data_IF_944444718650
#
_entry.id   IF_944444718650
#
_cell.length_a   1.000
_cell.length_b   1.000
_cell.length_c   1.000
_cell.angle_alpha   90.00
_cell.angle_beta   90.00
_cell.angle_gamma   90.00
#
_symmetry.space_group_name_H-M   'P 1'
#
loop_
_entity.id
_entity.type
_entity.pdbx_description
1 polymer ?
#
# COMPACT_ATOMS: atom_id res chain seq x y z
N UNK A 1 -3.36 10.54 -3.57
CA UNK A 1 -2.84 11.88 -4.12
C UNK A 1 -4.00 13.08 -3.42
N UNK A 2 -4.16 13.49 -3.12
CA UNK A 2 -5.02 14.96 -2.84
C UNK A 2 -4.84 15.92 -4.10
N UNK A 3 -6.02 15.97 -4.21
CA UNK A 3 -6.49 17.06 -5.15
C UNK A 3 -6.91 18.31 -4.61
N UNK A 4 -6.55 19.40 -4.72
CA UNK A 4 -6.90 20.91 -4.47
C UNK A 4 -7.28 21.64 -6.23
N UNK A 5 -8.39 21.48 -6.23
CA UNK A 5 -9.18 22.09 -7.46
C UNK A 5 -9.13 23.32 -6.91
N UNK A 6 -9.17 24.00 -8.28
CA UNK A 6 -8.50 25.67 -8.62
C UNK A 6 -9.25 25.97 -9.96
N UNK A 7 -9.96 27.30 -9.74
CA UNK A 7 -10.41 27.35 -11.40
C UNK A 7 -10.02 29.10 -10.85
N UNK A 8 -9.35 29.56 -11.78
CA UNK A 8 -9.07 31.02 -12.45
C UNK A 8 -10.06 31.68 -13.49
N UNK A 9 -10.53 32.48 -12.76
CA UNK A 9 -11.84 33.73 -13.39
C UNK A 9 -11.32 34.61 -13.63
N UNK A 10 -11.29 35.11 -15.34
CA UNK A 10 -10.34 36.42 -15.75
C UNK A 10 -11.59 37.10 -17.16
N UNK A 11 -11.06 38.42 -17.45
CA UNK A 11 -10.92 38.68 -18.64
C UNK A 11 -10.31 38.24 -19.86
N UNK A 12 -10.62 38.50 -20.86
CA UNK A 12 -10.02 37.71 -22.28
C UNK A 12 -8.81 38.41 -22.25
N UNK A 13 -8.58 39.93 -21.68
CA UNK A 13 -7.19 40.67 -21.76
C UNK A 13 -6.37 39.98 -20.99
N UNK A 14 -6.75 39.07 -20.01
CA UNK A 14 -5.61 38.68 -18.93
C UNK A 14 -4.95 37.33 -19.27
N UNK A 15 -5.24 37.29 -20.52
CA UNK A 15 -4.61 35.51 -21.09
C UNK A 15 -3.53 35.33 -20.71
N UNK A 16 -2.27 36.45 -20.76
CA UNK A 16 -1.18 35.70 -20.58
C UNK A 16 -0.61 36.14 -18.96
N UNK A 17 -1.03 36.77 -18.11
CA UNK A 17 -1.49 36.47 -16.94
C UNK A 17 -2.03 35.17 -16.56
N UNK A 18 -2.84 34.59 -17.17
CA UNK A 18 -3.63 32.86 -17.04
C UNK A 18 -2.50 32.10 -17.18
N UNK A 19 -2.09 32.01 -17.94
CA UNK A 19 -1.02 30.89 -18.81
C UNK A 19 0.26 31.18 -17.55
N UNK A 20 1.03 32.25 -17.33
CA UNK A 20 1.31 32.61 -16.25
C UNK A 20 1.13 31.55 -15.08
N UNK A 21 -0.13 31.45 -14.63
CA UNK A 21 -0.48 30.92 -13.61
C UNK A 21 -0.29 29.12 -13.62
N UNK A 22 -0.76 28.71 -14.94
CA UNK A 22 -0.29 27.58 -15.15
C UNK A 22 1.24 26.65 -15.32
N UNK A 23 1.94 27.89 -15.82
CA UNK A 23 3.47 27.18 -15.01
C UNK A 23 3.57 27.71 -13.69
N UNK A 24 3.11 28.29 -13.18
CA UNK A 24 3.39 28.42 -11.60
C UNK A 24 3.04 27.13 -11.08
N UNK A 25 1.82 26.76 -11.51
CA UNK A 25 1.23 25.44 -10.54
C UNK A 25 1.70 23.98 -11.24
N UNK A 26 2.22 23.86 -12.53
CA UNK A 26 2.95 23.28 -12.93
C UNK A 26 4.35 23.03 -12.16
N UNK A 27 4.69 23.82 -11.64
CA UNK A 27 6.12 24.13 -11.02
C UNK A 27 5.95 23.46 -9.86
N UNK A 28 4.42 24.47 -9.00
CA UNK A 28 4.33 23.89 -7.59
C UNK A 28 3.77 22.08 -7.45
N UNK A 29 3.06 21.66 -8.60
CA UNK A 29 2.58 20.09 -8.39
C UNK A 29 3.79 19.62 -8.50
N UNK A 30 5.87 19.92 -9.13
CA UNK A 30 6.54 18.87 -8.65
C UNK A 30 7.24 18.93 -7.29
N UNK A 31 7.11 20.28 -6.37
CA UNK A 31 7.21 20.37 -5.30
C UNK A 31 6.31 19.46 -4.56
N UNK A 32 5.10 20.18 -4.61
CA UNK A 32 4.13 19.35 -3.72
C UNK A 32 3.68 17.69 -3.97
N UNK A 33 4.26 17.13 -5.05
CA UNK A 33 4.72 15.65 -5.44
C UNK A 33 4.46 14.94 -4.70
N UNK A 34 5.85 15.25 -3.78
CA UNK A 34 6.40 13.77 -2.73
C UNK A 34 5.38 14.12 -1.34
N UNK A 35 4.63 15.09 -1.51
CA UNK A 35 3.99 15.12 0.15
C UNK A 35 2.75 15.31 -0.52
N UNK A 36 2.34 14.21 -1.55
CA UNK A 36 1.11 13.67 -2.04
C UNK A 36 -0.30 14.09 -2.33
N UNK A 37 0.54 16.30 -2.44
CA UNK A 37 -0.36 17.09 -3.17
C UNK A 37 -0.71 17.48 -4.71
N UNK A 38 -1.58 17.40 -5.32
CA UNK A 38 -1.75 18.08 -6.32
C UNK A 38 -2.76 19.10 -6.79
N UNK A 39 -2.25 20.11 -7.51
CA UNK A 39 -3.45 21.18 -7.69
C UNK A 39 -3.65 20.94 -9.36
N UNK A 40 -4.76 20.49 -9.05
CA UNK A 40 -5.63 20.80 -10.38
C UNK A 40 -6.68 22.21 -11.09
N UNK A 41 -5.69 23.21 -11.38
CA UNK A 41 -6.25 24.27 -11.91
C UNK A 41 -6.88 23.79 -13.34
N UNK A 42 -8.05 24.78 -13.38
CA UNK A 42 -8.80 24.96 -14.56
C UNK A 42 -9.17 26.39 -14.78
N UNK A 43 -8.89 26.68 -16.17
CA UNK A 43 -9.96 27.86 -16.59
C UNK A 43 -11.14 27.68 -17.55
N UNK A 44 -11.48 28.41 -17.93
CA UNK A 44 -12.56 28.78 -18.91
C UNK A 44 -12.10 27.80 -20.13
N UNK A 45 -11.13 27.82 -20.80
CA UNK A 45 -10.51 27.13 -21.78
C UNK A 45 -10.27 25.95 -21.73
N UNK A 46 -10.09 25.16 -20.80
CA UNK A 46 -10.47 23.83 -20.44
C UNK A 46 -11.51 23.20 -20.53
N UNK A 47 -12.47 23.99 -20.43
CA UNK A 47 -13.54 23.15 -20.72
C UNK A 47 -14.06 23.17 -22.18
N UNK A 48 -14.68 22.07 -22.99
CA UNK A 48 -15.74 21.49 -23.85
C UNK A 48 -16.15 22.78 -24.47
N UNK A 49 -16.00 23.14 -26.17
CA UNK A 49 -16.62 24.45 -26.57
C UNK A 49 -17.88 23.77 -27.42
N UNK A 50 -18.09 22.26 -27.56
CA UNK A 50 -18.92 21.12 -28.37
C UNK A 50 -20.25 21.88 -27.47
N UNK A 51 -21.29 21.95 -28.74
CA UNK A 51 -23.08 21.85 -28.18
C UNK A 51 -23.37 20.87 -27.56
N UNK A 52 -23.28 20.81 -26.08
CA UNK A 52 -24.41 20.26 -24.92
C UNK A 52 -25.81 20.89 -24.33
N UNK A 53 -26.24 20.32 -24.00
CA UNK A 53 -27.62 20.77 -23.39
C UNK A 53 -26.89 21.80 -22.00
N UNK A 54 -27.82 22.42 -22.52
CA UNK A 54 -27.39 23.87 -21.30
C UNK A 54 -26.52 24.37 -21.57
N UNK A 55 -26.08 26.22 -20.93
CA UNK A 55 -25.54 27.27 -21.02
C UNK A 55 -23.88 26.75 -20.78
N UNK A 56 -23.38 27.04 -21.25
CA UNK A 56 -21.33 26.84 -20.49
C UNK A 56 -21.35 27.41 -19.75
N UNK A 57 -21.47 28.54 -19.61
CA UNK A 57 -21.70 29.13 -17.92
C UNK A 57 -21.69 28.38 -16.56
N UNK A 58 -23.01 27.55 -16.87
CA UNK A 58 -23.49 26.38 -16.11
C UNK A 58 -22.39 25.82 -15.92
N UNK A 59 -21.49 24.97 -16.64
CA UNK A 59 -20.44 24.39 -16.38
C UNK A 59 -19.60 24.69 -15.26
N UNK A 60 -19.08 25.39 -15.88
CA UNK A 60 -17.99 26.59 -15.13
C UNK A 60 -18.79 26.78 -13.58
N UNK A 61 -19.77 27.54 -13.84
CA UNK A 61 -20.93 27.73 -11.94
C UNK A 61 -20.61 26.31 -11.14
N UNK A 62 -20.94 24.69 -12.00
CA UNK A 62 -20.95 23.77 -11.41
C UNK A 62 -19.25 23.44 -10.78
N UNK A 63 -18.35 23.25 -12.31
CA UNK A 63 -16.64 23.86 -11.25
C UNK A 63 -16.75 24.01 -10.38
N UNK A 64 -17.13 25.72 -10.64
CA UNK A 64 -16.79 26.47 -9.17
C UNK A 64 -17.55 25.56 -7.47
N UNK A 65 -18.68 25.05 -8.01
CA UNK A 65 -19.10 24.45 -6.44
C UNK A 65 -18.26 23.29 -5.84
N UNK A 66 -17.36 22.87 -7.02
CA UNK A 66 -16.07 21.90 -6.18
C UNK A 66 -15.19 22.25 -6.44
N UNK A 67 -14.64 23.79 -6.65
CA UNK A 67 -13.46 24.24 -6.05
C UNK A 67 -13.04 24.29 -4.83
N UNK A 68 -11.45 23.84 -4.53
CA UNK A 68 -10.91 24.20 -3.19
C UNK A 68 -10.62 26.02 -2.95
N UNK A 69 -10.11 26.32 -3.95
CA UNK A 69 -9.49 27.69 -4.26
C UNK A 69 -10.21 28.08 -5.51
N UNK A 70 -10.72 29.67 -5.51
CA UNK A 70 -11.49 30.43 -6.86
C UNK A 70 -10.41 31.57 -7.05
N UNK A 71 -9.44 32.06 -7.52
CA UNK A 71 -8.78 33.22 -8.06
C UNK A 71 -9.64 34.59 -9.18
N UNK A 72 -10.18 35.22 -8.74
CA UNK A 72 -10.53 36.12 -9.46
C UNK A 72 -9.65 37.45 -9.87
N UNK A 73 -9.21 37.26 -11.63
CA UNK A 73 -8.19 38.53 -11.88
C UNK A 73 -8.99 39.71 -12.74
N UNK A 74 -8.79 40.66 -12.27
CA UNK A 74 -9.68 41.69 -13.21
C UNK A 74 -8.62 42.94 -13.77
N UNK A 75 -8.60 43.64 -14.31
CA UNK A 75 -8.18 44.38 -15.12
C UNK A 75 -8.66 45.76 -15.74
N UNK A 76 -8.95 46.27 -17.02
CA UNK A 76 -9.68 47.55 -17.23
C UNK A 76 -11.07 47.43 -17.39
N UNK A 77 -11.64 46.20 -17.65
CA UNK A 77 -13.18 46.12 -17.42
C UNK A 77 -13.57 44.67 -16.87
N UNK A 78 -14.78 44.24 -16.55
CA UNK A 78 -15.42 43.13 -16.10
C UNK A 78 -15.60 42.22 -17.15
N UNK A 79 -15.20 40.93 -17.13
CA UNK A 79 -15.54 39.80 -17.94
C UNK A 79 -17.17 39.82 -17.79
N UNK A 80 -17.70 39.26 -19.15
CA UNK A 80 -19.23 39.15 -19.04
C UNK A 80 -19.51 37.85 -17.76
N UNK A 81 -19.18 37.13 -17.41
CA UNK A 81 -19.85 36.21 -16.81
C UNK A 81 -18.66 36.48 -15.38
N UNK A 82 -17.94 36.57 -14.87
CA UNK A 82 -16.95 36.95 -14.03
C UNK A 82 -17.66 37.18 -12.67
N UNK A 83 -18.39 38.21 -13.02
CA UNK A 83 -20.03 38.46 -11.73
C UNK A 83 -20.66 37.28 -11.40
N UNK A 84 -20.98 36.65 -12.26
CA UNK A 84 -21.85 35.66 -11.90
C UNK A 84 -21.19 34.66 -11.44
N UNK A 85 -19.77 34.39 -11.54
CA UNK A 85 -19.06 33.06 -11.06
C UNK A 85 -18.29 33.94 -10.00
N UNK A 86 -18.00 34.89 -9.56
CA UNK A 86 -18.02 35.43 -8.00
C UNK A 86 -19.22 35.32 -7.13
N UNK A 87 -20.29 35.63 -7.42
CA UNK A 87 -21.21 35.36 -7.08
C UNK A 87 -21.49 34.06 -6.23
N UNK A 88 -21.47 33.15 -7.44
CA UNK A 88 -21.85 31.41 -7.01
C UNK A 88 -20.75 31.26 -6.43
N UNK A 89 -19.52 31.35 -6.20
CA UNK A 89 -18.45 31.16 -5.56
C UNK A 89 -18.37 31.78 -3.99
N UNK A 90 -18.92 33.01 -3.41
CA UNK A 90 -19.88 33.74 -2.42
C UNK A 90 -20.74 32.66 -2.06
N UNK A 91 -21.57 32.16 -2.71
CA UNK A 91 -22.94 31.46 -2.02
C UNK A 91 -22.46 30.79 -1.43
N UNK A 92 -21.41 29.73 -2.34
CA UNK A 92 -20.67 28.11 -1.66
C UNK A 92 -19.92 28.78 -0.30
N UNK A 93 -19.18 29.71 -0.50
CA UNK A 93 -18.66 30.35 1.10
C UNK A 93 -19.34 30.54 2.00
N UNK A 94 -20.44 30.88 1.85
CA UNK A 94 -21.36 31.41 3.12
C UNK A 94 -22.06 30.05 3.30
N UNK A 95 -22.17 29.10 2.23
CA UNK A 95 -22.96 27.60 2.84
C UNK A 95 -22.15 26.77 3.70
N UNK A 96 -20.82 27.10 3.23
CA UNK A 96 -19.73 26.14 3.88
C UNK A 96 -19.19 27.21 4.80
N UNK A 97 -19.68 27.94 5.91
CA UNK A 97 -18.94 28.68 6.83
C UNK A 97 -18.10 28.96 6.68
N UNK A 98 -17.68 29.65 5.22
CA UNK A 98 -15.78 30.31 4.90
C UNK A 98 -14.96 28.96 5.10
N UNK A 99 -15.62 27.66 4.65
CA UNK A 99 -14.46 26.52 4.42
C UNK A 99 -13.77 26.23 3.29
N UNK A 100 -15.02 26.80 2.38
CA UNK A 100 -14.57 26.76 0.96
C UNK A 100 -15.79 27.09 -0.03
N UNK A 101 -15.11 27.51 -1.09
CA UNK A 101 -13.89 28.01 -1.66
C UNK A 101 -12.86 28.70 -1.00
N UNK A 102 -11.56 29.06 -0.93
CA UNK A 102 -11.02 29.99 -0.93
C UNK A 102 -10.94 31.19 -1.68
N UNK A 103 -11.52 32.30 -1.52
CA UNK A 103 -11.58 33.28 -2.52
C UNK A 103 -10.49 34.25 -3.20
N UNK A 104 -9.95 34.67 -3.95
CA UNK A 104 -8.85 35.79 -3.74
C UNK A 104 -9.21 36.55 -5.13
N UNK A 105 -9.19 37.55 -4.81
CA UNK A 105 -9.83 38.71 -6.15
C UNK A 105 -8.44 39.73 -5.96
N UNK A 106 -7.81 39.80 -7.02
CA UNK A 106 -6.81 40.64 -7.69
C UNK A 106 -6.89 41.58 -8.83
N UNK A 107 -6.77 43.04 -8.74
CA UNK A 107 -7.08 44.09 -9.78
C UNK A 107 -5.75 44.28 -10.08
N UNK A 108 -5.38 44.37 -11.58
CA UNK A 108 -4.17 44.38 -12.24
C UNK A 108 -4.40 46.17 -12.10
N UNK A 109 -3.38 47.34 -11.67
CA UNK A 109 -3.28 48.37 -11.57
C UNK A 109 -3.04 49.35 -12.91
N UNK A 110 -2.83 48.79 -13.97
CA UNK A 110 -2.05 49.18 -15.31
C UNK A 110 -3.74 49.79 -15.81
N UNK A 111 -3.17 50.98 -16.98
CA UNK A 111 -4.99 51.07 -17.49
C UNK A 111 -5.80 52.17 -17.26
N UNK A 112 -6.69 52.23 -17.99
CA UNK A 112 -7.66 52.71 -17.78
C UNK A 112 -9.07 51.84 -17.63
N UNK A 113 -9.31 52.14 -16.33
CA UNK A 113 -10.81 51.60 -15.65
C UNK A 113 -11.71 51.63 -15.90
N UNK A 114 -12.54 50.94 -16.59
CA UNK A 114 -14.13 51.00 -16.55
C UNK A 114 -14.80 51.23 -15.40
N UNK A 115 -15.63 52.51 -15.42
CA UNK A 115 -16.12 53.27 -14.40
C UNK A 115 -17.40 52.09 -13.40
N UNK A 116 -17.81 50.81 -14.26
CA UNK A 116 -18.58 49.37 -13.95
C UNK A 116 -17.10 48.65 -12.92
N UNK A 117 -16.53 48.95 -13.32
CA UNK A 117 -15.00 47.53 -12.46
C UNK A 117 -14.72 48.55 -11.29
N UNK A 118 -14.79 49.86 -11.29
CA UNK A 118 -14.61 50.30 -10.01
C UNK A 118 -15.96 50.51 -9.07
N UNK A 119 -16.67 50.40 -9.48
CA UNK A 119 -18.43 50.13 -8.39
C UNK A 119 -18.23 48.77 -8.11
N UNK A 120 -17.82 47.91 -9.09
CA UNK A 120 -17.69 46.34 -8.87
C UNK A 120 -16.53 45.99 -7.44
N UNK A 121 -15.22 46.87 -7.75
CA UNK A 121 -14.24 46.88 -6.82
C UNK A 121 -15.07 47.55 -4.99
N UNK A 122 -15.73 48.40 -5.22
CA UNK A 122 -16.45 48.96 -4.07
C UNK A 122 -17.45 47.99 -3.41
N UNK A 123 -17.87 47.48 -4.44
CA UNK A 123 -18.93 46.40 -4.31
C UNK A 123 -18.54 45.36 -3.51
N UNK A 124 -17.49 44.86 -4.16
CA UNK A 124 -17.07 43.17 -3.38
C UNK A 124 -15.83 44.03 -1.95
N UNK A 125 -15.28 44.81 -1.66
CA UNK A 125 -14.95 45.49 -0.67
C UNK A 125 -16.31 45.62 0.07
N UNK A 126 -17.15 46.58 -0.07
CA UNK A 126 -18.50 47.13 0.87
C UNK A 126 -19.15 45.32 1.42
N UNK A 127 -19.55 44.98 0.25
CA UNK A 127 -21.36 44.08 1.02
C UNK A 127 -20.28 42.68 0.86
N UNK A 128 -19.21 42.07 0.22
CA UNK A 128 -18.81 40.91 0.33
C UNK A 128 -17.66 41.01 1.44
N UNK A 129 -17.16 42.01 2.03
CA UNK A 129 -16.12 41.95 3.25
C UNK A 129 -14.74 41.56 2.93
N UNK A 130 -14.47 41.24 1.40
CA UNK A 130 -13.21 40.64 0.64
C UNK A 130 -12.20 42.09 0.71
N UNK A 131 -11.31 41.46 0.95
CA UNK A 131 -9.99 42.05 0.69
C UNK A 131 -9.53 42.15 -0.99
N UNK A 132 -9.85 43.05 -1.59
CA UNK A 132 -9.36 43.00 -3.27
C UNK A 132 -7.43 43.99 -2.83
N UNK A 133 -6.56 42.64 -3.92
CA UNK A 133 -5.42 42.70 -3.84
C UNK A 133 -5.21 43.79 -5.22
N UNK A 134 -4.57 44.16 -5.48
CA UNK A 134 -3.86 45.56 -6.03
C UNK A 134 -2.88 44.35 -6.62
N UNK A 135 -2.22 44.44 -7.90
CA UNK A 135 -1.12 43.58 -8.36
C UNK A 135 -0.18 44.45 -9.38
N UNK A 136 0.76 45.04 -9.63
CA UNK A 136 1.08 45.77 -11.14
C UNK A 136 1.92 44.45 -12.08
N UNK A 137 2.29 43.58 -11.76
CA UNK A 137 2.37 42.71 -12.97
C UNK A 137 2.33 41.21 -13.03
N UNK A 138 2.96 39.74 -13.29
CA UNK A 138 2.59 38.74 -12.81
C UNK A 138 3.53 38.06 -11.89
N UNK A 139 4.60 38.77 -11.73
CA UNK A 139 5.88 38.68 -10.62
C UNK A 139 5.74 39.10 -9.32
N UNK A 140 4.52 39.97 -9.27
CA UNK A 140 4.18 40.80 -7.82
C UNK A 140 2.41 39.79 -7.57
N UNK A 141 1.89 39.90 -8.78
CA UNK A 141 0.73 38.63 -8.70
C UNK A 141 0.86 37.15 -7.84
N UNK A 142 2.40 36.84 -8.58
CA UNK A 142 3.04 35.22 -8.40
C UNK A 142 3.21 35.60 -6.68
N UNK A 143 4.00 36.73 -6.46
CA UNK A 143 4.37 36.76 -4.48
C UNK A 143 3.27 36.70 -3.80
N UNK A 144 2.19 37.74 -4.26
CA UNK A 144 1.29 37.99 -3.36
C UNK A 144 0.44 36.33 -3.59
N UNK A 145 0.36 35.78 -4.55
CA UNK A 145 -0.25 34.35 -4.55
C UNK A 145 0.23 33.60 -3.03
N UNK A 146 1.81 33.67 -3.60
CA UNK A 146 2.45 32.70 -3.08
C UNK A 146 2.27 32.66 -1.67
N UNK A 147 2.43 34.36 -0.94
CA UNK A 147 2.10 34.50 0.66
C UNK A 147 0.94 33.81 0.77
N UNK A 148 -0.19 33.79 0.26
CA UNK A 148 -1.58 33.16 0.66
C UNK A 148 -1.67 31.62 0.39
N UNK A 149 -1.07 31.30 -0.53
CA UNK A 149 -0.86 30.05 -0.68
C UNK A 149 0.16 29.30 0.61
N UNK A 150 1.08 29.99 0.89
CA UNK A 150 2.05 29.45 2.12
C UNK A 150 1.04 29.90 3.77
N UNK A 151 0.07 30.88 3.56
CA UNK A 151 -1.16 30.96 4.63
C UNK A 151 -1.97 29.53 4.44
N UNK A 152 -2.42 29.34 3.80
CA UNK A 152 -3.07 27.99 3.62
C UNK A 152 -2.69 26.88 3.83
N UNK A 153 -1.36 26.69 3.50
CA UNK A 153 -0.55 25.17 4.03
C UNK A 153 -0.07 25.39 5.51
N UNK A 154 -0.11 26.60 6.42
CA UNK A 154 -0.06 27.28 7.66
C UNK A 154 -0.98 27.01 8.69
N UNK A 155 -2.42 27.42 8.13
CA UNK A 155 -3.76 26.66 8.64
C UNK A 155 -3.91 24.96 8.30
N UNK A 156 -3.62 24.51 7.46
CA UNK A 156 -4.01 23.12 7.31
C UNK A 156 -4.69 22.80 6.41
N UNK A 157 -5.15 24.12 5.42
CA UNK A 157 -6.07 23.84 4.30
C UNK A 157 -5.39 22.91 3.32
N UNK A 158 -4.59 22.88 2.85
CA UNK A 158 -3.30 22.51 1.72
C UNK A 158 -2.47 21.80 2.50
N UNK A 159 -3.30 20.34 2.89
CA UNK A 159 -2.88 19.02 3.32
C UNK A 159 -2.67 17.79 3.01
N UNK A 160 -1.72 16.83 2.43
CA UNK A 160 -1.89 15.21 2.39
C UNK A 160 -3.51 15.03 3.40
N UNK A 161 -3.78 13.80 2.08
CA UNK A 161 -5.10 13.21 2.79
C UNK A 161 -4.51 12.26 3.90
N UNK A 162 -5.26 12.02 4.98
CA UNK A 162 -4.67 10.90 5.76
C UNK A 162 -4.64 9.64 5.54
N UNK A 163 -3.50 8.75 5.66
CA UNK A 163 -2.92 7.50 5.21
C UNK A 163 -4.73 6.90 5.62
N UNK A 164 -5.05 6.01 4.82
CA UNK A 164 -6.10 4.95 5.30
C UNK A 164 -5.56 4.06 5.95
N UNK A 165 -4.59 3.97 7.21
CA UNK A 165 -4.04 2.60 7.85
C UNK A 165 -4.79 1.86 7.55
N UNK A 166 -6.62 1.66 7.63
CA UNK A 166 -6.98 0.29 7.50
C UNK A 166 -6.56 -0.62 6.12
N UNK A 167 -7.09 0.54 4.88
CA UNK A 167 -6.54 0.41 3.56
C UNK A 167 -5.22 -0.45 3.85
N UNK A 168 -4.05 0.24 4.11
CA UNK A 168 -2.56 -0.28 4.16
C UNK A 168 -2.56 -1.79 4.78
N UNK A 169 -2.89 -1.39 5.99
CA UNK A 169 -3.06 -2.54 6.79
C UNK A 169 -3.79 -4.18 6.15
N UNK A 170 -4.92 -3.61 5.65
CA UNK A 170 -5.42 -4.95 4.38
C UNK A 170 -4.48 -5.32 3.30
N UNK A 171 -3.89 -4.16 2.89
CA UNK A 171 -2.46 -4.74 1.96
C UNK A 171 -1.86 -5.07 2.03
N UNK A 172 -0.82 -5.01 3.46
CA UNK A 172 -0.30 -5.53 3.91
C UNK A 172 -0.21 -7.24 4.65
N UNK A 173 -1.83 -7.59 4.88
CA UNK A 173 -2.01 -8.77 5.44
C UNK A 173 -2.22 -9.22 4.02
N UNK A 174 -3.00 -8.92 3.25
CA UNK A 174 -3.08 -10.00 1.98
C UNK A 174 -2.37 -10.33 0.83
N UNK A 175 -1.22 -9.26 0.65
CA UNK A 175 -0.19 -9.29 -0.30
C UNK A 175 1.14 -9.97 0.38
N UNK A 176 1.39 -9.92 1.78
CA UNK A 176 2.53 -9.60 2.59
C UNK A 176 2.50 -11.01 3.01
N UNK A 177 1.75 -10.52 4.34
CA UNK A 177 1.67 -12.01 5.27
C UNK A 177 0.92 -12.87 4.64
N UNK A 178 -0.16 -13.00 4.47
CA UNK A 178 -0.56 -14.40 3.63
C UNK A 178 0.10 -15.12 3.18
N UNK A 179 1.12 -14.80 2.17
CA UNK A 179 2.00 -15.71 0.92
C UNK A 179 2.94 -16.10 1.99
N UNK A 180 3.55 -15.30 2.64
CA UNK A 180 4.56 -15.74 3.60
C UNK A 180 4.31 -16.72 4.56
N UNK A 181 2.87 -17.12 5.11
CA UNK A 181 2.34 -18.04 5.81
C UNK A 181 2.34 -19.18 4.93
N UNK A 182 1.71 -18.94 3.97
CA UNK A 182 1.75 -19.95 2.61
C UNK A 182 2.19 -20.62 2.60
N UNK A 183 3.62 -20.21 2.21
CA UNK A 183 5.54 -20.51 1.93
C UNK A 183 5.69 -21.67 3.27
N UNK A 184 5.38 -20.96 4.57
CA UNK A 184 5.88 -21.15 5.58
C UNK A 184 4.92 -22.52 5.68
N UNK A 185 3.74 -22.62 6.16
CA UNK A 185 3.39 -24.01 5.94
C UNK A 185 3.24 -24.69 4.95
N UNK A 186 4.14 -24.36 3.97
CA UNK A 186 4.40 -25.34 2.43
C UNK A 186 6.00 -26.28 2.89
N UNK A 187 6.34 -24.74 4.00
CA UNK A 187 7.85 -25.66 4.24
C UNK A 187 7.51 -26.73 5.08
N UNK A 188 7.23 -26.41 6.16
CA UNK A 188 6.85 -27.08 7.46
C UNK A 188 6.28 -28.51 6.79
N UNK A 189 5.39 -28.66 6.18
CA UNK A 189 4.47 -29.59 5.29
C UNK A 189 5.68 -30.45 4.82
N UNK A 190 6.64 -29.99 3.75
CA UNK A 190 7.80 -30.69 3.35
C UNK A 190 8.60 -31.15 4.36
N UNK A 191 9.24 -30.40 4.89
CA UNK A 191 10.19 -31.09 6.27
C UNK A 191 8.97 -31.86 6.90
N UNK A 192 7.93 -31.88 7.36
CA UNK A 192 7.05 -33.10 8.30
C UNK A 192 7.28 -34.46 7.73
N UNK A 193 6.77 -34.01 6.45
CA UNK A 193 7.14 -35.58 5.63
C UNK A 193 7.92 -35.87 4.45
N UNK A 194 8.73 -35.58 4.99
CA UNK A 194 10.41 -35.46 4.34
C UNK A 194 10.81 -36.64 5.01
N UNK A 195 11.17 -37.90 3.99
CA UNK A 195 11.61 -39.28 3.93
C UNK A 195 13.25 -39.53 4.69
N UNK A 196 13.57 -40.01 5.76
CA UNK A 196 14.73 -40.12 6.42
C UNK A 196 14.28 -41.57 6.40
N UNK A 197 16.15 -41.76 7.00
CA UNK A 197 16.21 -43.18 6.89
C UNK A 197 16.47 -43.51 8.71
N UNK A 198 16.12 -45.15 9.19
CA UNK A 198 16.64 -45.36 10.22
C UNK A 198 17.90 -46.64 10.02
N UNK A 199 18.68 -46.73 10.81
CA UNK A 199 19.94 -47.69 10.66
C UNK A 199 19.90 -48.00 11.72
N UNK A 200 19.63 -49.62 12.14
CA UNK A 200 19.97 -50.56 12.87
C UNK A 200 20.72 -51.37 12.87
N UNK A 201 21.90 -51.10 14.34
CA UNK A 201 22.92 -52.15 14.11
C UNK A 201 23.06 -53.08 15.27
N UNK A 202 23.26 -54.40 15.23
CA UNK A 202 23.29 -55.12 16.03
C UNK A 202 24.46 -55.56 16.89
N UNK A 203 24.52 -56.03 18.05
CA UNK A 203 26.00 -56.17 18.65
C UNK A 203 25.57 -57.40 19.57
N UNK A 204 26.89 -58.12 19.22
CA UNK A 204 26.40 -59.96 20.19
C UNK A 204 26.53 -59.27 21.94
N UNK A 205 26.03 -59.35 22.92
CA UNK A 205 26.57 -58.97 24.13
C UNK A 205 26.92 -60.26 24.90
N UNK A 206 27.10 -62.04 24.06
CA UNK A 206 27.33 -63.20 24.78
C UNK A 206 29.08 -63.35 25.02
N UNK A 207 29.60 -62.58 23.86
CA UNK A 207 31.16 -62.87 23.64
C UNK A 207 31.36 -64.48 23.30
N UNK A 208 30.55 -64.54 22.68
CA UNK A 208 30.67 -66.11 22.17
C UNK A 208 31.54 -65.78 20.35
N UNK A 209 32.12 -67.22 20.64
CA UNK A 209 33.30 -67.60 19.47
C UNK A 209 32.49 -67.80 18.52
N UNK A 210 31.20 -68.57 18.33
CA UNK A 210 30.34 -69.29 17.41
C UNK A 210 30.07 -68.23 16.06
N UNK A 211 29.73 -69.10 15.53
CA UNK A 211 29.27 -67.99 13.78
C UNK A 211 27.68 -67.80 14.43
N UNK A 212 27.58 -66.85 13.51
CA UNK A 212 26.16 -65.94 13.34
C UNK A 212 25.68 -66.65 12.19
N UNK A 213 24.57 -66.98 12.40
CA UNK A 213 23.74 -67.45 10.99
C UNK A 213 22.72 -66.58 10.45
N UNK A 214 22.66 -65.13 10.62
CA UNK A 214 22.11 -64.21 9.84
C UNK A 214 21.33 -63.45 11.06
N UNK A 215 20.18 -62.74 10.87
CA UNK A 215 18.97 -62.39 11.82
C UNK A 215 17.59 -61.74 10.87
N UNK A 216 16.94 -61.53 11.19
CA UNK A 216 15.43 -60.69 11.07
C UNK A 216 15.01 -59.98 11.61
N UNK A 217 15.28 -58.41 11.07
CA UNK A 217 14.97 -57.33 12.26
C UNK A 217 13.68 -56.73 11.72
N UNK A 218 12.58 -56.76 12.68
CA UNK A 218 11.20 -56.24 12.00
C UNK A 218 11.02 -55.03 12.59
N UNK A 219 11.03 -53.92 11.75
CA UNK A 219 10.64 -52.76 12.68
C UNK A 219 9.24 -52.25 12.22
N UNK A 220 8.60 -52.17 13.35
CA UNK A 220 6.38 -52.02 13.33
C UNK A 220 6.71 -50.59 13.64
N UNK A 221 6.21 -49.34 13.09
CA UNK A 221 6.15 -48.03 13.39
C UNK A 221 4.70 -47.59 12.66
N UNK A 222 4.07 -46.82 13.03
CA UNK A 222 2.40 -46.58 12.65
C UNK A 222 1.60 -47.81 12.37
N UNK A 223 1.22 -47.69 11.22
CA UNK A 223 0.85 -48.69 10.47
C UNK A 223 1.45 -49.41 9.74
N UNK A 224 2.54 -49.34 9.58
CA UNK A 224 3.79 -50.16 8.80
C UNK A 224 4.58 -51.01 9.39
N UNK A 225 4.93 -52.39 9.02
CA UNK A 225 5.72 -53.55 9.41
C UNK A 225 6.38 -53.64 7.87
N UNK A 226 7.61 -53.50 8.61
CA UNK A 226 8.98 -53.37 7.12
C UNK A 226 10.00 -54.83 8.12
N UNK A 227 10.10 -55.68 7.16
CA UNK A 227 11.37 -56.89 7.55
C UNK A 227 12.80 -56.79 7.23
N UNK A 228 12.99 -56.82 7.65
CA UNK A 228 14.88 -56.71 6.91
C UNK A 228 16.23 -58.18 6.80
N UNK A 229 16.60 -58.61 6.55
CA UNK A 229 17.42 -59.88 6.54
C UNK A 229 18.98 -58.87 6.80
N UNK A 230 19.35 -59.63 7.69
CA UNK A 230 21.51 -59.49 7.81
C UNK A 230 22.01 -60.62 8.19
N UNK A 231 23.00 -60.65 7.30
CA UNK A 231 24.07 -61.96 7.06
C UNK A 231 24.92 -61.75 8.23
N UNK A 232 25.87 -60.57 8.58
CA UNK A 232 26.59 -60.71 9.52
C UNK A 232 26.63 -59.65 10.75
N UNK A 233 26.74 -59.74 12.00
CA UNK A 233 26.74 -58.89 12.89
C UNK A 233 27.38 -57.23 12.67
N UNK A 234 28.23 -57.39 11.82
CA UNK A 234 28.68 -55.79 11.35
C UNK A 234 27.72 -55.45 10.19
N UNK A 235 26.71 -55.74 10.03
CA UNK A 235 26.20 -55.29 9.03
C UNK A 235 25.37 -54.03 9.47
N UNK A 236 24.73 -53.07 8.96
CA UNK A 236 23.73 -52.02 8.88
C UNK A 236 22.51 -52.32 8.28
N UNK A 237 21.66 -52.17 9.13
CA UNK A 237 20.17 -52.71 8.39
C UNK A 237 19.30 -51.19 8.25
N UNK A 238 19.10 -50.89 7.01
CA UNK A 238 18.95 -49.58 6.94
C UNK A 238 17.18 -49.58 6.72
N UNK A 239 15.89 -49.01 7.27
CA UNK A 239 14.85 -48.81 7.16
C UNK A 239 14.80 -47.34 6.33
N UNK A 240 14.00 -47.62 5.21
CA UNK A 240 13.92 -46.16 4.34
C UNK A 240 12.87 -45.58 4.28
N UNK A 241 12.59 -44.50 3.71
CA UNK A 241 11.37 -43.94 3.50
C UNK A 241 10.54 -43.36 4.77
N UNK A 242 10.94 -43.45 6.08
CA UNK A 242 10.60 -43.07 7.10
C UNK A 242 9.96 -41.73 7.16
N UNK A 243 9.22 -41.54 7.34
CA UNK A 243 8.48 -40.08 7.39
C UNK A 243 9.32 -39.22 8.71
N UNK A 244 9.64 -38.32 9.09
CA UNK A 244 10.22 -37.25 9.75
C UNK A 244 9.38 -37.20 10.76
N UNK A 245 8.38 -37.21 10.53
CA UNK A 245 6.80 -37.31 11.44
C UNK A 245 6.74 -38.35 12.74
N UNK A 246 8.03 -39.11 12.13
CA UNK A 246 7.49 -40.52 13.08
C UNK A 246 8.64 -40.56 14.09
N UNK A 247 9.49 -40.08 14.07
CA UNK A 247 11.12 -39.72 14.90
C UNK A 247 10.71 -39.45 16.15
N UNK A 248 11.18 -39.76 16.91
CA UNK A 248 10.51 -39.81 18.50
C UNK A 248 9.32 -40.73 19.05
N UNK A 249 8.58 -41.29 17.52
CA UNK A 249 7.55 -42.03 18.19
C UNK A 249 7.43 -43.30 18.58
N UNK A 250 7.23 -43.70 19.06
CA UNK A 250 7.29 -45.65 19.71
C UNK A 250 7.50 -46.45 18.51
N UNK A 251 8.02 -47.22 18.54
CA UNK A 251 8.31 -48.19 17.73
C UNK A 251 8.53 -49.57 18.05
N UNK A 252 7.89 -50.87 17.59
CA UNK A 252 8.43 -51.94 18.05
C UNK A 252 9.50 -52.72 17.49
N UNK A 253 10.63 -52.86 18.01
CA UNK A 253 11.53 -53.60 17.26
C UNK A 253 11.66 -55.08 17.71
N UNK A 254 11.47 -55.89 16.66
CA UNK A 254 11.78 -57.86 17.18
C UNK A 254 12.80 -58.07 16.27
N UNK A 255 13.70 -58.83 16.52
CA UNK A 255 14.52 -59.63 16.22
C UNK A 255 14.62 -60.97 16.54
N UNK A 256 15.02 -61.68 15.26
CA UNK A 256 14.46 -63.20 15.96
C UNK A 256 16.23 -63.51 14.32
N UNK A 257 16.62 -64.34 15.28
CA UNK A 257 17.87 -65.17 15.08
C UNK A 257 18.02 -66.73 15.69
N UNK A 258 18.49 -67.48 14.86
CA UNK A 258 18.64 -69.08 15.15
C UNK A 258 19.64 -68.78 15.83
N UNK A 259 19.65 -69.40 17.45
CA UNK A 259 20.87 -69.50 18.30
C UNK A 259 20.75 -68.55 19.16
N UNK A 260 19.66 -67.45 19.17
CA UNK A 260 19.68 -66.32 20.10
C UNK A 260 18.57 -65.88 20.56
N UNK A 261 17.98 -65.38 21.72
CA UNK A 261 16.72 -64.61 22.28
C UNK A 261 16.71 -64.08 21.31
N UNK A 262 14.89 -64.45 21.17
CA UNK A 262 14.15 -63.29 20.44
C UNK A 262 14.28 -61.84 21.05
N UNK A 263 14.36 -60.94 20.62
CA UNK A 263 14.42 -59.20 21.23
C UNK A 263 13.11 -58.69 20.33
N UNK A 264 12.40 -58.74 21.24
CA UNK A 264 11.44 -57.58 21.27
C UNK A 264 11.01 -56.62 21.91
N UNK A 265 11.37 -55.46 21.75
CA UNK A 265 11.02 -54.11 22.66
C UNK A 265 10.76 -53.09 22.07
N UNK A 266 10.22 -52.37 22.68
CA UNK A 266 9.67 -50.89 22.09
C UNK A 266 10.50 -49.77 22.55
N UNK A 267 10.65 -48.56 21.31
CA UNK A 267 11.56 -48.06 21.82
C UNK A 267 11.64 -46.46 20.67
N UNK A 268 11.88 -45.35 21.26
CA UNK A 268 11.71 -43.96 20.70
C UNK A 268 12.26 -44.52 18.79
N UNK A 269 11.86 -44.23 17.87
CA UNK A 269 12.08 -44.33 16.43
C UNK A 269 13.16 -43.07 16.68
N UNK A 270 14.83 -43.69 16.29
CA UNK A 270 15.85 -42.62 16.18
C UNK A 270 16.25 -43.18 14.32
N UNK A 271 17.17 -41.98 14.27
CA UNK A 271 17.92 -42.40 12.92
C UNK A 271 19.02 -43.40 12.88
N UNK A 272 19.41 -43.92 14.28
CA UNK A 272 20.91 -44.68 14.04
C UNK A 272 20.25 -45.72 15.47
N UNK A 273 19.60 -46.57 15.91
CA UNK A 273 19.59 -47.62 16.84
C UNK A 273 20.14 -48.76 17.11
N UNK A 274 21.07 -48.88 18.28
CA UNK A 274 21.45 -50.01 18.19
C UNK A 274 21.21 -50.73 19.56
N UNK A 275 21.28 -52.16 19.53
CA UNK A 275 20.81 -53.12 20.35
C UNK A 275 21.71 -54.66 20.87
N UNK A 276 21.96 -54.59 21.34
CA UNK A 276 22.29 -56.07 22.12
C UNK A 276 21.66 -57.31 21.92
N UNK A 277 22.19 -58.72 21.13
CA UNK A 277 21.70 -59.72 21.14
C UNK A 277 21.77 -60.13 21.77
N UNK A 278 21.25 -61.65 22.69
CA UNK A 278 22.35 -62.25 23.76
C UNK A 278 22.00 -63.72 23.10
N UNK A 279 22.92 -65.03 23.55
CA UNK A 279 22.36 -66.10 23.06
C UNK A 279 21.32 -66.79 23.84
N UNK A 280 20.76 -68.21 23.57
CA UNK A 280 19.86 -68.91 23.64
C UNK A 280 20.62 -69.64 24.72
N UNK A 281 20.71 -70.14 26.24
CA UNK A 281 21.33 -71.40 26.38
C UNK A 281 21.12 -71.77 26.67
#
# INVERSE_FOLDING_TARGET
MKKIKIFIASSAELNEDKQMFDLYFSDKNKLYRDRNIDFDQRTWMDFSSSLNEGRLQDRYNDYIRECDIVIFLFHTRMGRYTKEELEVAHEIYLKTKAAKPKIFVYFKEEGIVDESLKDFKSYCEKNLGHFCDLYTNYDDLRLKFDKQLQILENEGFIKPDPVDVKRTLRFVLLYVLVPVLVVALAFFAFYYYSPVTSTVRLTDTSKSSLPFYGADITLEYADKSETRHVDRLSDEVVFKEIHTKYLGENARLKIESKGYVTVDTVLSLEKNVTLGISRDS
#
